data_IF_716856796649
#
_entry.id   IF_716856796649
#
_cell.length_a   1.000
_cell.length_b   1.000
_cell.length_c   1.000
_cell.angle_alpha   90.00
_cell.angle_beta   90.00
_cell.angle_gamma   90.00
#
_symmetry.space_group_name_H-M   'P 1'
#
loop_
_entity.id
_entity.type
_entity.pdbx_description
1 polymer ?
#
# COMPACT_ATOMS: atom_id res chain seq x y z
N UNK A 1 16.85 -3.96 13.50
CA UNK A 1 16.51 -2.98 12.64
C UNK A 1 14.88 -3.41 13.48
N UNK A 2 14.62 -2.50 14.30
CA UNK A 2 12.98 -3.11 15.05
C UNK A 2 12.14 -2.51 13.93
N UNK A 3 10.84 -3.25 13.65
CA UNK A 3 9.61 -3.03 12.89
C UNK A 3 8.76 -2.00 13.68
N UNK A 4 8.88 -1.05 13.53
CA UNK A 4 7.96 0.28 14.49
C UNK A 4 7.06 1.06 14.10
N UNK A 5 6.61 1.04 12.04
CA UNK A 5 6.04 2.04 11.56
C UNK A 5 4.47 1.60 12.17
N UNK A 6 4.28 -0.23 12.16
CA UNK A 6 2.71 -0.85 12.47
C UNK A 6 3.08 -1.80 13.71
N UNK A 7 2.18 -2.07 14.43
CA UNK A 7 1.97 -2.46 15.30
C UNK A 7 1.20 -3.67 15.15
N UNK A 8 1.76 -4.69 14.86
CA UNK A 8 1.79 -6.32 14.55
C UNK A 8 2.26 -7.13 15.28
N UNK A 9 1.42 -8.07 15.48
CA UNK A 9 1.90 -9.47 16.42
C UNK A 9 3.14 -10.47 15.05
N UNK A 10 3.98 -11.09 15.38
CA UNK A 10 4.70 -11.70 15.03
C UNK A 10 3.94 -12.91 14.53
N UNK A 11 2.98 -13.34 14.46
CA UNK A 11 2.21 -14.10 14.10
C UNK A 11 1.73 -13.74 12.69
N UNK A 12 0.88 -12.26 13.33
CA UNK A 12 0.85 -11.31 11.98
C UNK A 12 1.96 -11.03 10.95
N UNK A 13 2.76 -10.80 11.43
CA UNK A 13 4.12 -11.07 10.25
C UNK A 13 4.17 -12.52 9.56
N UNK A 14 4.33 -13.06 10.36
CA UNK A 14 4.49 -14.53 9.45
C UNK A 14 3.19 -14.57 8.65
N UNK A 15 2.48 -14.10 8.52
CA UNK A 15 1.25 -14.85 7.44
C UNK A 15 0.82 -13.59 6.22
N UNK A 16 2.19 -13.10 6.29
CA UNK A 16 3.05 -11.41 5.36
C UNK A 16 3.24 -12.43 4.45
N UNK A 17 3.62 -12.54 2.82
CA UNK A 17 3.66 -12.61 1.69
C UNK A 17 5.32 -11.83 1.46
N UNK A 18 6.17 -12.06 1.12
CA UNK A 18 7.45 -11.94 0.67
C UNK A 18 7.54 -10.26 0.17
N UNK A 19 6.58 -9.97 -0.72
CA UNK A 19 6.12 -8.59 -1.41
C UNK A 19 5.85 -7.47 -0.10
N UNK A 20 5.28 -8.33 0.77
CA UNK A 20 4.47 -7.66 1.82
C UNK A 20 5.54 -7.01 2.84
N UNK A 21 6.21 -8.01 2.79
CA UNK A 21 7.21 -7.78 3.66
C UNK A 21 8.27 -6.84 3.09
N UNK A 22 8.59 -6.81 2.25
CA UNK A 22 9.57 -5.69 2.11
C UNK A 22 8.98 -4.61 1.82
N UNK A 23 7.84 -4.24 1.59
CA UNK A 23 6.98 -3.15 1.69
C UNK A 23 6.80 -2.26 3.26
N UNK A 24 6.61 -3.40 4.04
CA UNK A 24 6.38 -2.94 5.41
C UNK A 24 8.30 -2.73 5.69
N UNK A 25 9.45 -2.98 5.03
CA UNK A 25 10.85 -3.27 5.17
C UNK A 25 10.92 -1.58 4.47
N UNK A 26 10.17 -1.04 3.44
CA UNK A 26 10.41 0.05 2.88
C UNK A 26 9.87 1.35 3.82
N UNK A 27 8.86 0.66 4.25
CA UNK A 27 8.05 1.72 4.91
C UNK A 27 8.88 1.82 6.46
N UNK A 28 9.30 1.20 6.78
CA UNK A 28 10.46 1.26 8.24
C UNK A 28 11.48 2.32 7.79
N UNK A 29 11.97 2.00 6.50
CA UNK A 29 13.29 2.66 6.07
C UNK A 29 13.24 3.98 5.96
N UNK A 30 11.43 4.76 5.25
CA UNK A 30 11.10 6.00 5.25
C UNK A 30 11.07 6.52 6.75
N UNK A 31 10.46 5.73 7.45
CA UNK A 31 10.14 6.19 8.65
C UNK A 31 11.41 6.45 9.44
N UNK A 32 12.46 5.66 9.57
CA UNK A 32 14.23 6.15 10.41
C UNK A 32 14.49 6.99 9.30
N UNK A 33 14.48 7.09 8.25
CA UNK A 33 15.26 8.47 7.17
C UNK A 33 14.80 9.47 8.16
N UNK A 34 13.46 9.54 8.02
CA UNK A 34 12.88 10.50 8.78
C UNK A 34 13.02 11.15 10.12
N UNK A 35 13.36 9.88 11.12
CA UNK A 35 13.96 10.39 11.97
C UNK A 35 15.12 10.79 12.30
N UNK A 36 15.94 10.31 10.96
CA UNK A 36 17.43 11.15 11.08
C UNK A 36 17.20 12.73 10.49
N UNK A 37 16.72 12.65 9.96
CA UNK A 37 16.39 14.23 9.42
C UNK A 37 15.76 15.07 10.33
N UNK A 38 14.90 14.35 11.47
CA UNK A 38 14.38 15.17 12.27
C UNK A 38 15.46 15.41 13.36
N UNK A 39 16.25 14.47 13.47
CA UNK A 39 17.27 14.78 14.63
C UNK A 39 18.58 15.90 13.88
N UNK A 40 19.00 15.48 12.74
CA UNK A 40 19.74 16.44 12.30
C UNK A 40 18.77 18.12 12.04
N UNK A 41 18.05 17.81 11.43
CA UNK A 41 17.10 19.63 11.67
C UNK A 41 17.10 20.02 13.22
N UNK A 42 16.81 20.03 14.13
CA UNK A 42 17.01 19.61 15.89
C UNK A 42 18.51 20.29 15.92
N UNK A 43 19.10 19.55 15.39
CA UNK A 43 20.68 20.03 16.00
C UNK A 43 20.92 21.01 14.93
N UNK A 44 20.98 21.35 13.58
CA UNK A 44 21.24 22.15 13.04
C UNK A 44 20.70 23.36 13.48
N UNK A 45 19.68 23.70 14.15
CA UNK A 45 18.45 24.92 14.84
C UNK A 45 19.23 25.29 15.91
N UNK A 46 19.36 24.22 16.97
CA UNK A 46 19.97 24.36 17.83
C UNK A 46 21.45 25.18 17.76
N UNK A 47 21.95 24.46 17.02
CA UNK A 47 23.32 25.36 16.71
C UNK A 47 23.59 26.95 16.14
N UNK A 48 22.72 27.00 15.56
CA UNK A 48 22.30 28.44 15.26
C UNK A 48 21.63 29.47 15.98
N UNK A 49 20.99 28.79 16.95
CA UNK A 49 20.16 29.89 18.19
C UNK A 49 21.07 30.15 19.04
N UNK A 50 22.32 28.64 19.55
CA UNK A 50 23.13 29.24 20.32
C UNK A 50 24.39 30.05 19.78
N UNK A 51 24.35 29.97 18.84
CA UNK A 51 25.48 30.85 17.88
C UNK A 51 25.40 32.09 18.21
N UNK A 52 23.37 32.56 17.62
CA UNK A 52 23.50 33.92 17.85
C UNK A 52 22.87 34.31 19.25
N UNK A 53 22.95 33.47 20.34
CA UNK A 53 22.61 34.04 21.44
C UNK A 53 21.38 34.19 21.86
N UNK A 54 20.40 33.57 21.29
CA UNK A 54 19.06 33.59 21.67
C UNK A 54 18.06 32.23 21.90
N UNK A 55 19.11 31.09 22.31
CA UNK A 55 18.30 30.06 22.54
C UNK A 55 17.93 29.90 24.13
N UNK A 56 17.89 30.75 24.92
CA UNK A 56 16.73 31.15 26.13
C UNK A 56 15.58 31.60 25.92
N UNK A 57 15.19 32.40 24.61
CA UNK A 57 13.89 32.30 24.13
C UNK A 57 13.18 31.12 24.05
N UNK A 58 12.04 30.93 23.96
CA UNK A 58 11.41 29.47 23.89
C UNK A 58 10.97 29.09 22.33
N UNK A 59 11.79 29.75 21.98
CA UNK A 59 11.88 29.37 20.31
C UNK A 59 12.44 28.40 19.71
N UNK A 60 12.92 27.47 20.77
CA UNK A 60 13.78 26.80 20.66
C UNK A 60 12.68 25.44 20.57
N UNK A 61 11.99 25.37 21.96
CA UNK A 61 10.92 24.60 21.99
C UNK A 61 9.86 24.72 20.56
N UNK A 62 9.46 25.81 20.58
CA UNK A 62 8.46 26.17 19.50
C UNK A 62 8.73 25.73 18.32
N UNK A 63 10.14 25.31 17.97
CA UNK A 63 10.80 25.14 16.67
C UNK A 63 10.71 23.76 16.79
N UNK A 64 11.06 22.62 18.03
CA UNK A 64 10.94 21.33 18.18
C UNK A 64 9.86 20.99 18.03
N UNK A 65 8.74 21.72 18.52
CA UNK A 65 7.36 21.26 18.71
C UNK A 65 6.53 20.87 17.12
N UNK A 66 6.93 22.30 16.33
CA UNK A 66 6.94 21.93 15.38
C UNK A 66 7.52 21.23 14.22
N UNK A 67 8.71 20.81 14.28
CA UNK A 67 9.08 19.64 14.08
C UNK A 67 8.89 18.58 14.18
N UNK A 68 8.44 18.20 15.43
CA UNK A 68 7.80 16.93 15.91
C UNK A 68 6.38 16.57 15.19
N UNK A 69 5.75 17.51 15.44
CA UNK A 69 4.19 17.42 14.39
C UNK A 69 4.59 17.44 13.09
N UNK A 70 5.49 17.33 12.69
CA UNK A 70 5.64 17.65 10.93
C UNK A 70 5.61 15.93 11.02
N UNK A 71 7.27 15.83 11.69
CA UNK A 71 7.32 14.48 11.45
C UNK A 71 6.05 13.38 12.16
N UNK A 72 5.73 13.76 12.89
CA UNK A 72 4.11 12.65 13.61
C UNK A 72 3.20 12.33 12.33
N UNK A 73 3.14 13.64 11.20
CA UNK A 73 2.13 13.81 10.68
C UNK A 73 2.50 13.04 9.51
N UNK A 74 3.95 12.70 9.05
CA UNK A 74 4.26 12.25 7.77
C UNK A 74 4.35 10.87 8.42
N UNK A 75 5.20 10.40 9.44
CA UNK A 75 4.97 9.10 9.54
C UNK A 75 3.46 8.65 9.89
N UNK A 76 2.42 8.95 10.08
CA UNK A 76 1.24 8.74 10.21
C UNK A 76 0.17 8.23 8.43
N UNK A 77 0.90 9.20 7.69
CA UNK A 77 0.62 9.14 6.46
C UNK A 77 1.69 7.78 6.00
N UNK A 78 2.39 7.64 5.85
CA UNK A 78 3.41 6.20 5.72
C UNK A 78 2.68 4.79 6.72
N UNK A 79 2.20 5.28 7.58
CA UNK A 79 1.38 3.82 8.23
C UNK A 79 0.35 3.73 7.49
N UNK A 80 -0.58 5.02 7.25
CA UNK A 80 -1.77 5.07 6.43
C UNK A 80 -1.76 4.31 5.01
N UNK A 81 -0.92 4.64 4.62
CA UNK A 81 -0.45 4.40 3.44
C UNK A 81 0.11 2.29 3.15
N UNK A 82 0.91 2.24 4.27
CA UNK A 82 1.26 0.47 4.58
C UNK A 82 0.10 -0.40 4.78
N UNK A 83 -0.69 0.63 5.63
CA UNK A 83 -2.05 -0.27 6.05
C UNK A 83 -2.52 -0.61 4.95
N UNK A 84 -3.15 0.60 4.41
CA UNK A 84 -3.71 0.27 2.91
C UNK A 84 -3.25 -0.77 1.73
N UNK A 85 -2.15 -0.56 1.54
CA UNK A 85 -1.49 -2.00 0.86
C UNK A 85 -1.71 -3.19 1.69
N UNK A 86 -1.61 -3.60 2.78
CA UNK A 86 -1.68 -4.75 3.15
C UNK A 86 -2.95 -5.05 3.29
N UNK A 87 -4.02 -4.22 3.17
CA UNK A 87 -5.58 -4.67 3.21
C UNK A 87 -5.98 -4.97 2.02
N UNK A 88 -5.16 -4.65 0.59
CA UNK A 88 -5.55 -4.54 -0.54
C UNK A 88 -4.87 -5.57 -1.30
N UNK A 89 -3.67 -6.36 -0.50
CA UNK A 89 -2.49 -7.24 -0.89
C UNK A 89 -2.83 -8.73 -0.74
N UNK A 90 -3.59 -8.76 -0.17
CA UNK A 90 -4.34 -10.16 0.84
C UNK A 90 -5.07 -11.09 -0.71
N UNK A 91 -4.00 -12.03 -0.84
CA UNK A 91 -4.52 -13.35 -1.73
C UNK A 91 -6.06 -13.20 -1.56
N UNK A 92 -6.40 -13.64 -2.09
CA UNK A 92 -7.70 -14.39 -2.14
C UNK A 92 -6.98 -16.10 -1.58
N UNK A 93 -7.78 -16.34 -0.70
CA UNK A 93 -7.64 -18.30 -0.71
C UNK A 93 -8.11 -19.35 -1.37
N UNK A 94 -8.84 -18.78 -2.52
CA UNK A 94 -9.28 -19.14 -3.76
C UNK A 94 -8.04 -19.21 -4.82
N UNK A 95 -7.80 -20.11 -5.40
CA UNK A 95 -7.06 -20.54 -6.17
C UNK A 95 -8.05 -20.20 -7.85
N UNK A 96 -7.13 -19.02 -8.74
CA UNK A 96 -7.75 -18.39 -9.74
C UNK A 96 -7.66 -19.84 -10.85
N UNK A 97 -8.78 -19.29 -11.38
CA UNK A 97 -8.93 -20.36 -13.24
C UNK A 97 -7.70 -19.58 -14.56
N UNK A 98 -7.60 -18.91 -13.46
CA UNK A 98 -6.17 -18.26 -14.77
C UNK A 98 -4.77 -17.67 -13.81
N UNK A 99 -4.14 -17.80 -14.89
CA UNK A 99 -2.29 -17.43 -13.97
C UNK A 99 -2.55 -16.18 -13.31
N UNK A 100 -2.11 -15.82 -12.07
CA UNK A 100 -2.29 -14.86 -11.23
C UNK A 100 -0.78 -14.34 -11.22
N UNK A 101 -0.43 -12.85 -12.23
CA UNK A 101 0.54 -12.58 -11.93
C UNK A 101 0.73 -10.54 -11.62
N UNK A 102 0.96 -10.50 -9.94
CA UNK A 102 0.69 -9.37 -10.18
C UNK A 102 2.15 -8.45 -10.27
N UNK A 103 3.22 -8.98 -11.27
CA UNK A 103 4.48 -8.14 -11.96
C UNK A 103 3.41 -7.38 -13.00
N UNK A 104 2.54 -7.49 -13.30
CA UNK A 104 1.83 -7.16 -14.83
C UNK A 104 0.75 -6.09 -14.62
N UNK A 105 0.51 -4.74 -14.92
CA UNK A 105 0.08 -3.58 -14.87
C UNK A 105 -1.53 -4.12 -14.85
N UNK A 106 -2.30 -3.17 -14.51
CA UNK A 106 -3.59 -3.72 -13.81
C UNK A 106 -4.63 -3.78 -15.40
N UNK A 107 -4.01 -3.26 -16.31
CA UNK A 107 -4.50 -3.28 -17.96
C UNK A 107 -3.99 -4.85 -18.38
N UNK A 108 -3.03 -4.93 -18.13
CA UNK A 108 -2.63 -6.57 -18.72
C UNK A 108 -2.95 -7.52 -17.65
N UNK A 109 -3.26 -7.51 -16.42
CA UNK A 109 -3.88 -8.27 -15.76
C UNK A 109 -5.46 -8.23 -16.22
N UNK A 110 -6.20 -7.56 -16.74
CA UNK A 110 -7.67 -7.81 -17.62
C UNK A 110 -7.72 -8.00 -18.56
N UNK A 111 -6.87 -7.98 -19.60
CA UNK A 111 -6.42 -8.50 -20.69
C UNK A 111 -6.46 -10.39 -20.56
N UNK A 112 -5.75 -10.66 -19.30
CA UNK A 112 -5.64 -12.22 -19.27
C UNK A 112 -6.81 -12.71 -18.41
N UNK A 113 -7.55 -11.50 -17.42
CA UNK A 113 -8.85 -13.07 -17.41
C UNK A 113 -9.96 -12.72 -17.80
N UNK A 114 -9.84 -11.34 -19.25
CA UNK A 114 -10.89 -11.33 -20.17
C UNK A 114 -10.76 -12.13 -21.25
N UNK A 115 -9.14 -12.61 -21.55
CA UNK A 115 -8.82 -13.74 -22.51
C UNK A 115 -9.63 -15.03 -22.17
N UNK A 116 -8.84 -15.48 -20.81
CA UNK A 116 -9.62 -16.73 -20.28
C UNK A 116 -11.33 -16.88 -20.45
N UNK A 117 -12.08 -15.68 -19.92
CA UNK A 117 -13.66 -16.07 -20.32
C UNK A 117 -14.04 -16.09 -21.27
N UNK A 118 -13.28 -15.59 -22.20
CA UNK A 118 -14.06 -15.23 -23.77
C UNK A 118 -13.23 -16.97 -24.35
N UNK A 119 -12.40 -17.08 -23.62
CA UNK A 119 -12.07 -19.00 -23.95
C UNK A 119 -12.92 -20.09 -23.66
N UNK A 120 -12.85 -19.85 -22.58
CA UNK A 120 -13.69 -21.15 -21.86
C UNK A 120 -15.11 -21.26 -21.91
N UNK A 121 -15.46 -20.17 -21.88
CA UNK A 121 -16.93 -20.09 -22.01
C UNK A 121 -17.90 -19.52 -23.31
N UNK A 122 -17.95 -20.05 -24.02
CA UNK A 122 -18.73 -19.76 -25.49
C UNK A 122 -19.94 -18.48 -25.17
N UNK A 123 -20.85 -19.07 -24.03
CA UNK A 123 -22.27 -18.46 -23.93
C UNK A 123 -21.97 -17.23 -23.19
N UNK A 124 -22.41 -15.94 -23.58
CA UNK A 124 -22.13 -15.04 -22.78
C UNK A 124 -23.02 -15.32 -21.13
N UNK A 125 -24.10 -15.37 -21.11
CA UNK A 125 -24.51 -15.84 -20.30
C UNK A 125 -23.92 -16.53 -18.86
N UNK A 126 -23.31 -17.66 -19.42
CA UNK A 126 -22.52 -18.53 -18.54
C UNK A 126 -21.44 -17.87 -18.26
N UNK A 127 -20.58 -17.10 -19.45
CA UNK A 127 -19.05 -16.48 -19.13
C UNK A 127 -19.40 -15.28 -18.18
N UNK A 128 -20.61 -14.46 -18.23
CA UNK A 128 -20.91 -13.42 -17.12
C UNK A 128 -21.23 -13.93 -15.37
N UNK A 129 -21.59 -14.95 -15.60
CA UNK A 129 -21.88 -16.16 -14.32
C UNK A 129 -20.58 -16.46 -14.12
N UNK A 130 -19.94 -16.88 -14.45
CA UNK A 130 -19.01 -17.72 -13.86
C UNK A 130 -17.66 -16.31 -13.75
N UNK A 131 -17.64 -15.60 -14.69
CA UNK A 131 -16.95 -14.18 -13.54
C UNK A 131 -17.11 -13.50 -12.90
N UNK A 132 -18.60 -13.46 -12.55
CA UNK A 132 -19.60 -12.96 -11.46
C UNK A 132 -19.41 -13.43 -10.23
N UNK A 133 -19.26 -14.96 -9.94
CA UNK A 133 -18.54 -15.62 -8.86
C UNK A 133 -17.22 -15.88 -8.31
N UNK A 134 -16.37 -15.47 -9.21
CA UNK A 134 -14.97 -15.61 -9.48
C UNK A 134 -14.52 -14.26 -7.85
N UNK A 135 -14.19 -14.76 -7.22
CA UNK A 135 -13.52 -14.02 -5.86
C UNK A 135 -12.09 -13.29 -6.03
N UNK A 136 -11.52 -13.84 -7.00
CA UNK A 136 -10.48 -13.67 -7.42
C UNK A 136 -9.78 -12.59 -7.92
N UNK A 137 -10.89 -12.30 -9.39
CA UNK A 137 -10.60 -11.29 -10.09
C UNK A 137 -11.12 -9.91 -9.48
N UNK A 138 -12.24 -9.86 -8.49
CA UNK A 138 -12.02 -8.93 -7.65
C UNK A 138 -10.94 -7.81 -7.48
N UNK A 139 -10.36 -8.70 -6.21
CA UNK A 139 -9.02 -8.85 -5.82
C UNK A 139 -7.41 -8.13 -6.65
N UNK A 140 -7.28 -9.03 -7.96
CA UNK A 140 -6.71 -9.09 -8.74
C UNK A 140 -6.79 -8.15 -9.97
N UNK A 141 -8.04 -7.84 -10.17
CA UNK A 141 -8.07 -6.71 -11.48
C UNK A 141 -7.94 -4.83 -10.72
N UNK A 142 -8.38 -5.35 -9.56
CA UNK A 142 -8.77 -3.19 -8.99
C UNK A 142 -8.92 -2.70 -9.66
N UNK A 143 -9.29 -1.68 -10.16
CA UNK A 143 -9.88 -0.82 -10.62
C UNK A 143 -10.78 -1.06 -12.08
N UNK A 144 -9.75 -1.70 -12.44
CA UNK A 144 -10.27 -2.99 -14.20
C UNK A 144 -11.49 -4.04 -13.53
N UNK A 145 -11.75 -4.04 -12.47
CA UNK A 145 -12.77 -5.15 -12.38
C UNK A 145 -13.83 -4.54 -12.97
N UNK A 146 -14.47 -3.47 -12.55
CA UNK A 146 -15.62 -2.90 -13.01
C UNK A 146 -15.85 -2.34 -14.38
N UNK A 147 -14.94 -2.14 -15.27
CA UNK A 147 -15.07 -2.15 -16.84
C UNK A 147 -15.07 -3.53 -17.40
N UNK A 148 -14.54 -4.34 -17.24
CA UNK A 148 -14.67 -6.10 -17.30
C UNK A 148 -16.01 -6.62 -17.24
N UNK A 149 -16.57 -5.81 -15.54
CA UNK A 149 -17.84 -6.29 -15.52
C UNK A 149 -19.04 -5.74 -16.44
N UNK A 150 -19.04 -4.70 -16.80
CA UNK A 150 -19.86 -3.96 -17.51
C UNK A 150 -19.93 -4.55 -19.17
N UNK A 151 -18.24 -4.98 -19.27
CA UNK A 151 -18.51 -5.51 -20.70
C UNK A 151 -19.10 -6.74 -21.04
N UNK A 152 -18.51 -8.02 -19.99
CA UNK A 152 -19.46 -9.31 -19.98
C UNK A 152 -20.71 -9.11 -20.22
N UNK A 153 -21.40 -7.97 -18.90
CA UNK A 153 -22.63 -7.74 -18.91
C UNK A 153 -23.50 -7.27 -19.79
N UNK A 154 -22.95 -6.64 -20.96
CA UNK A 154 -23.35 -5.90 -22.27
C UNK A 154 -23.77 -6.97 -22.89
N UNK A 155 -22.68 -7.95 -23.27
CA UNK A 155 -22.90 -9.28 -24.22
C UNK A 155 -23.97 -10.10 -23.96
N UNK A 156 -24.79 -10.10 -22.59
CA UNK A 156 -25.71 -10.82 -22.09
C UNK A 156 -26.84 -10.54 -22.57
N UNK A 157 -27.56 -9.15 -22.97
CA UNK A 157 -28.26 -8.66 -23.43
C UNK A 157 -28.50 -8.83 -25.00
#
# INVERSE_FOLDING_TARGET
>A
MDINVITYTDEQYATLTESQLQEVYKAQEKKDRLTWKLEEEKQREKQKLVKNGVFASGLWDAYCAKLQAQYEREVAFIREALLFYLRFSVKPTEEAPYEVNYALTETERAAIVKAYYLEEYANAAERFSAFKQDAVAVQYLGEMYAPLWDYFYLQTQ
#
